data_IF_374858093562
#
_entry.id   IF_374858093562
#
_cell.length_a   1.000
_cell.length_b   1.000
_cell.length_c   1.000
_cell.angle_alpha   90.00
_cell.angle_beta   90.00
_cell.angle_gamma   90.00
#
_symmetry.space_group_name_H-M   'P 1'
#
loop_
_entity.id
_entity.type
_entity.pdbx_description
1 polymer ?
#
# COMPACT_ATOMS: atom_id res chain seq x y z
N UNK A 1 3.71 -22.12 15.05
CA UNK A 1 3.91 -21.67 13.38
C UNK A 1 4.09 -20.55 13.69
N UNK A 2 5.49 -19.78 13.39
CA UNK A 2 5.55 -18.21 12.81
C UNK A 2 5.63 -17.79 11.40
N UNK A 3 4.31 -17.22 11.20
CA UNK A 3 4.42 -16.64 10.05
C UNK A 3 5.19 -16.02 9.11
N UNK A 4 5.16 -15.65 8.50
CA UNK A 4 6.66 -15.00 7.50
C UNK A 4 5.84 -13.48 7.02
N UNK A 5 6.29 -12.72 8.08
CA UNK A 5 6.10 -11.42 8.43
C UNK A 5 5.82 -10.29 6.60
N UNK A 6 6.59 -11.43 5.68
CA UNK A 6 6.60 -10.89 4.04
C UNK A 6 5.59 -10.80 3.51
N UNK A 7 5.34 -12.02 4.09
CA UNK A 7 3.66 -12.62 3.30
C UNK A 7 2.30 -11.72 4.12
N UNK A 8 2.51 -11.77 5.12
CA UNK A 8 1.68 -10.22 5.68
C UNK A 8 1.32 -8.95 4.95
N UNK A 9 2.66 -8.25 4.68
CA UNK A 9 2.55 -7.06 3.99
C UNK A 9 1.81 -7.65 2.12
N UNK A 10 2.31 -8.73 1.72
CA UNK A 10 1.81 -9.37 0.37
C UNK A 10 -0.06 -9.57 0.49
N UNK A 11 -0.36 -9.97 1.88
CA UNK A 11 -1.77 -9.60 2.49
C UNK A 11 -2.10 -8.55 2.41
N UNK A 12 -1.82 -7.37 2.63
CA UNK A 12 -2.18 -6.35 3.34
C UNK A 12 -2.77 -5.30 1.48
N UNK A 13 -1.34 -5.90 1.06
CA UNK A 13 -1.35 -5.15 -0.57
C UNK A 13 -2.55 -5.73 -1.50
N UNK A 14 -2.43 -6.84 -1.54
CA UNK A 14 -3.60 -7.98 -2.28
C UNK A 14 -5.06 -7.48 -1.70
N UNK A 15 -5.08 -6.91 -0.47
CA UNK A 15 -6.17 -6.71 0.31
C UNK A 15 -6.72 -5.58 -0.54
N UNK A 16 -6.02 -4.57 -1.07
CA UNK A 16 -6.03 -3.37 -1.66
C UNK A 16 -6.26 -3.20 -3.42
N UNK A 17 -6.23 -4.42 -3.99
CA UNK A 17 -5.96 -4.19 -5.23
C UNK A 17 -6.87 -5.19 -5.74
N UNK A 18 -6.93 -6.43 -5.15
CA UNK A 18 -8.18 -7.76 -5.21
C UNK A 18 -9.00 -7.96 -4.86
N UNK A 19 -9.43 -8.02 -3.43
CA UNK A 19 -10.54 -8.16 -2.78
C UNK A 19 -11.14 -7.21 -2.56
N UNK A 20 -10.97 -6.49 -2.06
CA UNK A 20 -12.31 -5.15 -1.15
C UNK A 20 -12.69 -4.10 -2.33
N UNK A 21 -11.20 -3.35 -3.26
CA UNK A 21 -10.89 -2.66 -3.68
C UNK A 21 -11.07 -1.18 -3.14
N UNK A 22 -11.65 -1.04 -1.99
CA UNK A 22 -11.78 -0.26 -1.16
C UNK A 22 -12.06 -0.99 0.35
N UNK A 23 -11.40 -0.28 1.38
CA UNK A 23 -11.64 -0.88 2.64
C UNK A 23 -11.40 0.21 3.52
N UNK A 24 -12.67 -0.51 4.33
CA UNK A 24 -13.39 0.92 5.22
C UNK A 24 -12.42 0.37 6.49
N UNK A 25 -11.92 1.86 7.16
CA UNK A 25 -10.88 1.44 8.22
C UNK A 25 -11.97 2.91 9.13
N UNK A 26 -12.85 2.15 9.69
CA UNK A 26 -14.00 3.08 10.88
C UNK A 26 -14.58 4.40 9.66
N UNK A 27 -13.95 5.14 9.83
CA UNK A 27 -14.42 6.44 9.36
C UNK A 27 -13.74 6.85 7.72
N UNK A 28 -12.47 5.89 7.68
CA UNK A 28 -11.80 6.11 6.42
C UNK A 28 -12.06 5.01 5.59
N UNK A 29 -11.62 5.96 4.20
CA UNK A 29 -11.90 4.31 3.58
C UNK A 29 -10.22 4.39 2.38
N UNK A 30 -9.55 2.99 2.32
CA UNK A 30 -8.19 3.12 1.22
C UNK A 30 -8.90 2.42 0.06
N UNK A 31 -8.93 3.34 -1.04
CA UNK A 31 -9.18 2.62 -2.59
C UNK A 31 -8.24 2.39 -3.52
N UNK A 32 -8.07 1.27 -4.31
CA UNK A 32 -7.56 1.14 -4.98
C UNK A 32 -7.45 2.18 -6.23
N UNK A 33 -7.95 3.03 -6.71
CA UNK A 33 -8.19 3.80 -7.74
C UNK A 33 -7.11 5.21 -6.86
N UNK A 34 -7.47 5.11 -6.02
CA UNK A 34 -6.27 6.57 -5.50
C UNK A 34 -4.98 6.09 -5.43
N UNK A 35 -4.40 4.69 -5.28
CA UNK A 35 -3.33 4.61 -5.70
C UNK A 35 -2.95 4.04 -7.03
N UNK A 36 -3.85 3.80 -7.78
CA UNK A 36 -3.97 4.18 -9.42
C UNK A 36 -3.37 5.30 -9.58
N UNK A 37 -3.97 5.88 -9.50
CA UNK A 37 -4.26 7.73 -9.68
C UNK A 37 -2.43 8.21 -8.99
N UNK A 38 -1.76 7.83 -7.88
CA UNK A 38 -1.08 7.82 -7.47
C UNK A 38 0.28 7.14 -8.46
N UNK A 39 0.09 5.94 -8.52
CA UNK A 39 1.62 5.45 -9.93
C UNK A 39 1.54 6.06 -11.17
N UNK A 40 0.29 6.87 -11.08
CA UNK A 40 0.47 7.22 -12.86
C UNK A 40 0.65 9.37 -12.71
N UNK A 41 0.93 9.29 -11.52
CA UNK A 41 1.68 10.51 -11.56
C UNK A 41 3.15 10.63 -11.21
N UNK A 42 3.41 11.79 -12.02
CA UNK A 42 5.13 12.04 -12.38
C UNK A 42 5.61 12.68 -11.09
N UNK A 43 6.91 11.49 -10.62
CA UNK A 43 7.78 11.45 -9.77
C UNK A 43 7.24 10.19 -9.00
N UNK A 44 5.84 9.86 -8.79
CA UNK A 44 5.73 8.80 -8.31
C UNK A 44 6.70 7.69 -8.03
N UNK A 45 7.06 7.28 -7.15
CA UNK A 45 7.75 5.74 -6.52
C UNK A 45 7.25 4.45 -7.04
N UNK A 46 6.25 4.46 -6.81
CA UNK A 46 5.42 3.59 -7.44
C UNK A 46 5.48 3.23 -9.23
N UNK A 47 5.59 2.13 -9.67
CA UNK A 47 5.68 1.25 -10.88
C UNK A 47 4.53 1.17 -11.18
N UNK A 48 3.86 1.46 -12.47
CA UNK A 48 2.24 1.51 -13.33
C UNK A 48 2.45 -0.40 -13.49
N UNK A 49 3.54 -1.03 -13.27
CA UNK A 49 3.21 -2.65 -13.21
C UNK A 49 3.21 -3.11 -11.71
N UNK A 50 3.46 -2.32 -10.18
CA UNK A 50 2.97 -2.24 -9.45
C UNK A 50 1.45 -2.47 -8.72
N UNK A 51 0.57 -1.81 -9.82
CA UNK A 51 -0.82 -1.67 -10.09
C UNK A 51 -1.26 -2.27 -11.17
N UNK A 52 -0.91 -2.21 -12.27
CA UNK A 52 -1.75 -2.84 -13.53
C UNK A 52 -0.91 -4.35 -13.28
N UNK A 53 -1.84 -5.18 -13.96
CA UNK A 53 -1.30 -6.79 -14.49
C UNK A 53 -0.81 -7.33 -12.90
N UNK A 54 -0.95 -6.76 -11.32
CA UNK A 54 -0.38 -6.97 -9.99
C UNK A 54 -0.21 -8.87 -10.51
N UNK A 55 0.97 -8.83 -10.27
CA UNK A 55 1.65 -10.32 -9.33
C UNK A 55 0.97 -10.20 -7.91
N UNK A 56 0.48 -10.96 -7.43
CA UNK A 56 0.02 -11.46 -5.88
C UNK A 56 1.41 -11.59 -5.41
N UNK A 57 2.15 -12.51 -5.74
CA UNK A 57 3.27 -13.15 -5.54
C UNK A 57 4.78 -12.02 -5.27
N UNK A 58 4.14 -10.74 -5.80
CA UNK A 58 5.50 -9.67 -5.54
C UNK A 58 5.81 -9.27 -4.77
N UNK A 59 6.84 -9.59 -3.70
CA UNK A 59 7.34 -9.13 -2.37
C UNK A 59 7.89 -7.33 -2.64
N UNK A 60 8.43 -6.82 -4.11
CA UNK A 60 8.61 -5.84 -3.86
C UNK A 60 7.78 -4.90 -4.84
N UNK A 61 6.90 -5.51 -5.10
CA UNK A 61 5.27 -4.17 -5.42
C UNK A 61 4.86 -3.85 -4.22
N UNK A 62 4.70 -5.01 -3.19
CA UNK A 62 4.54 -4.68 -1.63
C UNK A 62 5.46 -3.87 -0.63
N UNK A 63 6.64 -4.09 -0.99
CA UNK A 63 7.79 -3.25 -0.59
C UNK A 63 7.65 -1.70 -0.88
N UNK A 64 7.46 -1.55 -1.99
CA UNK A 64 7.26 -0.16 -2.68
C UNK A 64 5.89 0.31 -2.45
N UNK A 65 4.36 -0.44 -1.96
CA UNK A 65 3.59 0.26 -1.70
C UNK A 65 3.90 0.79 -0.39
N UNK A 66 4.08 -0.18 0.49
CA UNK A 66 4.61 0.28 1.97
C UNK A 66 6.00 1.19 2.07
N UNK A 67 6.70 1.81 1.41
CA UNK A 67 7.81 2.51 1.52
C UNK A 67 7.41 3.80 2.24
N UNK A 68 8.39 4.09 3.09
CA UNK A 68 8.19 5.74 3.35
C UNK A 68 8.65 6.42 2.14
N UNK A 69 9.10 6.64 0.91
CA UNK A 69 9.04 7.13 0.04
C UNK A 69 7.74 7.42 -0.45
N UNK A 70 6.66 6.11 -0.89
CA UNK A 70 5.03 6.29 -1.23
C UNK A 70 4.40 6.90 -0.23
N UNK A 71 4.70 6.74 1.02
CA UNK A 71 3.69 7.40 2.24
C UNK A 71 4.04 9.06 1.95
N UNK A 72 5.26 9.22 2.25
CA UNK A 72 5.85 10.86 1.73
C UNK A 72 4.95 11.39 0.57
N UNK A 73 5.26 10.42 -0.40
CA UNK A 73 4.90 11.28 -1.62
C UNK A 73 3.19 11.16 -1.31
N UNK A 74 2.98 10.10 -0.51
CA UNK A 74 1.12 10.35 -1.10
C UNK A 74 1.07 11.43 0.03
N UNK A 75 1.43 11.63 1.00
CA UNK A 75 1.13 13.09 2.28
C UNK A 75 1.38 14.17 1.34
N UNK A 76 2.02 14.61 0.89
CA UNK A 76 2.76 15.75 -0.10
C UNK A 76 1.37 16.10 -1.11
N UNK A 77 1.56 14.78 -1.82
CA UNK A 77 0.68 15.29 -3.21
C UNK A 77 -0.88 14.81 -2.99
N UNK A 78 -1.29 14.13 -2.38
CA UNK A 78 -2.64 13.98 -2.21
C UNK A 78 -3.51 13.96 -0.45
N UNK A 79 -3.25 15.13 0.15
CA UNK A 79 -3.12 14.67 1.80
C UNK A 79 -5.03 14.56 1.80
N UNK A 80 -6.46 14.85 0.88
CA UNK A 80 -7.58 14.33 1.36
C UNK A 80 -7.66 12.62 1.42
N UNK A 81 -6.11 11.97 0.65
CA UNK A 81 -6.57 10.83 1.07
C UNK A 81 -6.28 9.74 2.05
N UNK A 82 -6.61 10.15 3.06
CA UNK A 82 -6.51 10.11 4.53
C UNK A 82 -6.20 8.70 5.06
N UNK A 83 -7.24 7.85 4.24
CA UNK A 83 -7.55 6.30 4.88
C UNK A 83 -6.31 5.34 3.88
N UNK A 84 -5.84 6.23 3.04
CA UNK A 84 -4.90 5.23 1.98
C UNK A 84 -3.40 5.75 3.14
N UNK A 85 -3.51 6.84 4.03
CA UNK A 85 -2.11 7.40 4.80
C UNK A 85 -2.15 6.24 5.56
N UNK A 86 -3.48 6.18 6.52
CA UNK A 86 -3.47 5.57 8.03
C UNK A 86 -3.52 3.80 7.07
N UNK A 87 -3.92 3.48 6.53
CA UNK A 87 -3.60 1.62 6.18
C UNK A 87 -1.67 2.00 5.78
N UNK A 88 -1.54 2.46 4.83
CA UNK A 88 0.14 2.21 4.92
C UNK A 88 0.91 2.82 6.17
N UNK A 89 0.53 3.73 6.79
CA UNK A 89 1.54 3.89 7.97
C UNK A 89 1.24 2.61 8.94
N UNK A 90 0.04 2.13 9.31
CA UNK A 90 -0.27 1.28 10.38
C UNK A 90 0.23 0.06 9.95
N UNK A 91 0.02 -0.11 8.50
CA UNK A 91 0.19 -2.14 7.78
C UNK A 91 1.81 -2.17 7.63
N UNK A 92 2.42 -0.55 7.18
CA UNK A 92 4.20 -0.52 6.86
C UNK A 92 4.88 -1.35 8.15
N UNK A 93 4.24 -0.42 8.71
CA UNK A 93 5.35 0.08 10.53
C UNK A 93 4.95 -1.20 11.38
N UNK A 94 4.14 -1.62 11.31
CA UNK A 94 3.80 -2.94 11.69
C UNK A 94 4.46 -4.19 11.45
N UNK A 95 4.77 -4.15 10.04
CA UNK A 95 6.00 -5.65 9.53
C UNK A 95 6.86 -4.77 10.07
N UNK A 96 7.34 -3.95 9.80
CA UNK A 96 8.97 -2.94 9.82
C UNK A 96 9.48 -3.07 12.23
N UNK A 97 8.52 -2.75 12.36
CA UNK A 97 8.40 -3.28 13.83
C UNK A 97 8.48 -4.90 14.38
N UNK A 98 7.71 -5.96 13.58
CA UNK A 98 7.93 -7.35 13.51
C UNK A 98 9.17 -7.71 13.17
N UNK A 99 9.59 -7.26 12.11
CA UNK A 99 11.23 -7.66 11.32
C UNK A 99 11.84 -7.13 12.11
N UNK A 100 12.08 -6.28 13.36
CA UNK A 100 13.27 -5.70 14.47
C UNK A 100 13.35 -6.27 15.42
#
# INVERSE_FOLDING_TARGET
MLQDSKHSLKTFHNNLFLGARLLVLVDYTAIYNHIEELAFTSGSPLYHCDVYKLDCQDDNAAACLFSGATFNFLAKHYPPYLGELIYLFIFGELIDAYQN
#
